data_IF_561868001719
#
_entry.id   IF_561868001719
#
_cell.length_a   1.000
_cell.length_b   1.000
_cell.length_c   1.000
_cell.angle_alpha   90.00
_cell.angle_beta   90.00
_cell.angle_gamma   90.00
#
_symmetry.space_group_name_H-M   'P 1'
#
loop_
_entity.id
_entity.type
_entity.pdbx_description
1 polymer ?
#
# COMPACT_ATOMS: atom_id res chain seq x y z
N UNK A 1 -7.52 -9.25 10.04
CA UNK A 1 -9.05 -8.83 9.15
C UNK A 1 -8.01 -8.29 7.75
N UNK A 2 -8.69 -8.43 7.07
CA UNK A 2 -7.69 -8.12 5.21
C UNK A 2 -7.78 -6.43 5.39
N UNK A 3 -8.24 -6.18 5.96
CA UNK A 3 -8.29 -4.44 5.79
C UNK A 3 -7.56 -3.65 6.22
N UNK A 4 -6.58 -4.11 7.64
CA UNK A 4 -5.53 -3.81 8.20
C UNK A 4 -4.41 -2.80 7.32
N UNK A 5 -4.01 -3.14 6.35
CA UNK A 5 -2.69 -2.68 5.50
C UNK A 5 -3.79 -2.11 4.71
N UNK A 6 -4.37 -1.55 4.14
CA UNK A 6 -4.97 -0.69 3.64
C UNK A 6 -5.12 0.31 4.36
N UNK A 7 -5.69 0.49 5.28
CA UNK A 7 -5.75 1.75 6.06
C UNK A 7 -4.57 2.01 6.94
N UNK A 8 -3.64 1.57 7.37
CA UNK A 8 -2.30 1.88 7.83
C UNK A 8 -1.85 2.85 6.44
N UNK A 9 -2.00 2.04 5.14
CA UNK A 9 -1.37 2.93 4.17
C UNK A 9 -2.10 4.34 3.84
N UNK A 10 -3.97 4.76 4.32
CA UNK A 10 -4.59 5.22 4.28
C UNK A 10 -4.17 6.55 5.24
N UNK A 11 -3.43 6.18 6.19
CA UNK A 11 -3.10 7.11 7.41
C UNK A 11 -1.80 7.81 6.95
N UNK A 12 -0.75 6.81 6.90
CA UNK A 12 0.29 7.28 6.27
C UNK A 12 0.60 8.10 5.04
N UNK A 13 -0.37 7.87 4.09
CA UNK A 13 -0.08 9.15 2.76
C UNK A 13 -1.19 9.78 3.30
N UNK A 14 -2.10 10.61 4.57
CA UNK A 14 -2.41 11.16 4.98
C UNK A 14 -4.20 11.86 3.97
N UNK A 15 -4.27 10.44 3.69
CA UNK A 15 -5.56 10.54 2.94
C UNK A 15 -6.66 10.72 2.92
N UNK A 16 -6.92 10.38 4.47
CA UNK A 16 -7.67 10.78 5.63
C UNK A 16 -6.81 10.92 7.11
N UNK A 17 -6.83 11.96 6.82
CA UNK A 17 -5.69 12.69 8.44
C UNK A 17 -7.09 13.03 9.41
N UNK A 18 -6.53 12.87 10.41
CA UNK A 18 -7.20 13.20 11.73
C UNK A 18 -7.94 12.13 12.15
N UNK A 19 -7.57 10.66 11.66
CA UNK A 19 -8.52 9.53 12.04
C UNK A 19 -7.12 8.89 13.08
N UNK A 20 -7.41 7.94 14.05
CA UNK A 20 -6.28 6.93 14.49
C UNK A 20 -6.77 5.60 13.74
N UNK A 21 -6.03 4.71 14.01
CA UNK A 21 -6.13 3.43 12.75
C UNK A 21 -6.90 2.74 13.65
N UNK A 22 -7.42 2.33 14.99
CA UNK A 22 -8.63 1.64 15.33
C UNK A 22 -9.95 2.17 15.32
N UNK A 23 -9.84 3.70 14.72
CA UNK A 23 -11.12 4.64 14.48
C UNK A 23 -11.16 4.41 13.32
N UNK A 24 -10.46 4.54 12.26
CA UNK A 24 -10.20 4.02 10.92
C UNK A 24 -11.16 2.66 10.56
N UNK A 25 -10.40 1.89 11.43
CA UNK A 25 -10.95 0.37 12.04
C UNK A 25 -12.52 0.27 12.13
N UNK A 26 -12.59 1.07 12.54
CA UNK A 26 -14.28 0.92 13.06
C UNK A 26 -15.15 1.34 12.03
N UNK A 27 -15.05 2.50 11.01
CA UNK A 27 -15.35 3.03 10.85
C UNK A 27 -14.95 2.91 8.98
N UNK A 28 -14.59 1.55 8.92
CA UNK A 28 -13.84 1.00 7.31
C UNK A 28 -14.92 1.37 6.68
N UNK A 29 -16.07 1.09 6.67
CA UNK A 29 -17.27 1.36 5.30
C UNK A 29 -17.46 2.39 5.05
N UNK A 30 -16.57 2.97 5.53
CA UNK A 30 -17.01 4.99 4.76
C UNK A 30 -15.64 5.04 4.35
N UNK A 31 -14.77 4.23 4.08
CA UNK A 31 -13.81 3.98 2.95
C UNK A 31 -14.53 3.84 1.66
N UNK A 32 -14.15 4.93 0.60
CA UNK A 32 -14.69 4.78 -0.80
C UNK A 32 -13.73 4.47 -1.30
N UNK A 33 -14.11 4.40 -3.34
CA UNK A 33 -13.06 4.01 -3.96
C UNK A 33 -12.23 5.36 -4.48
N UNK A 34 -12.55 6.55 -4.28
CA UNK A 34 -11.74 7.69 -3.96
C UNK A 34 -10.95 8.14 -3.49
N UNK A 35 -10.72 7.50 -2.27
CA UNK A 35 -9.90 7.34 -1.00
C UNK A 35 -8.87 6.59 -1.79
N UNK A 36 -9.06 5.06 -2.05
CA UNK A 36 -8.39 4.60 -2.78
C UNK A 36 -7.49 4.89 -4.06
N UNK A 37 -8.12 5.23 -5.09
CA UNK A 37 -7.41 5.97 -6.22
C UNK A 37 -6.28 6.91 -5.69
N UNK A 38 -6.44 7.84 -4.63
CA UNK A 38 -5.83 9.22 -4.24
C UNK A 38 -4.99 8.19 -3.34
N UNK A 39 -4.85 7.09 -2.68
CA UNK A 39 -3.54 6.70 -2.03
C UNK A 39 -2.66 6.41 -3.23
N UNK A 40 -3.33 5.37 -4.21
CA UNK A 40 -2.80 4.67 -5.07
C UNK A 40 -1.61 5.76 -5.92
N UNK A 41 -2.78 6.97 -5.89
CA UNK A 41 -1.68 8.22 -6.63
C UNK A 41 -0.62 8.74 -5.89
N UNK A 42 -0.53 9.06 -4.62
CA UNK A 42 0.23 9.62 -3.70
C UNK A 42 1.41 8.56 -3.60
N UNK A 43 0.88 7.09 -3.57
CA UNK A 43 1.98 6.00 -3.46
C UNK A 43 2.97 5.79 -4.77
N UNK A 44 2.29 6.64 -6.00
CA UNK A 44 3.22 6.44 -6.98
C UNK A 44 3.63 8.12 -7.30
N UNK A 45 3.74 8.80 -6.55
CA UNK A 45 4.34 10.40 -6.52
C UNK A 45 3.83 11.14 -6.68
N UNK A 46 2.39 10.75 -7.54
CA UNK A 46 1.51 12.04 -7.82
C UNK A 46 0.38 12.59 -6.78
N UNK A 47 0.33 13.88 -7.01
CA UNK A 47 -1.15 14.91 -6.52
C UNK A 47 -2.81 14.16 -5.95
N UNK A 48 -2.63 13.49 -7.79
CA UNK A 48 -4.13 12.84 -7.87
C UNK A 48 -4.36 11.93 -9.08
N UNK A 49 -5.48 11.21 -8.60
CA UNK A 49 -5.62 10.20 -9.20
C UNK A 49 -5.89 10.66 -10.93
N UNK A 50 -6.19 11.99 -11.63
CA UNK A 50 -6.19 12.64 -12.73
C UNK A 50 -4.67 13.09 -13.07
N UNK A 51 -3.64 13.18 -12.77
CA UNK A 51 -2.44 13.08 -12.60
C UNK A 51 -1.73 12.14 -12.53
N UNK A 52 -2.01 10.76 -11.92
CA UNK A 52 -1.78 10.04 -12.13
C UNK A 52 -1.97 8.93 -13.51
N UNK A 53 -2.94 8.98 -13.62
CA UNK A 53 -4.42 7.78 -14.86
C UNK A 53 -3.49 8.20 -16.51
N UNK A 54 -3.13 9.66 -16.69
CA UNK A 54 -2.06 9.23 -17.99
C UNK A 54 -1.06 8.59 -18.03
N UNK A 55 -0.25 8.45 -17.03
CA UNK A 55 1.04 7.66 -16.27
C UNK A 55 0.72 6.14 -16.80
N UNK A 56 0.03 5.51 -16.21
CA UNK A 56 -0.95 4.50 -16.23
C UNK A 56 -0.90 4.04 -17.51
N UNK A 57 -1.11 5.08 -18.73
CA UNK A 57 -1.00 4.29 -19.91
C UNK A 57 0.35 3.50 -20.45
N UNK A 58 1.12 4.32 -20.22
CA UNK A 58 2.43 3.73 -19.95
C UNK A 58 3.22 2.97 -19.14
N UNK A 59 2.81 2.74 -17.95
CA UNK A 59 2.96 2.19 -16.88
C UNK A 59 3.70 0.50 -17.49
N UNK A 60 5.08 -0.13 -17.30
CA UNK A 60 5.47 -1.57 -17.74
C UNK A 60 4.64 -2.33 -16.16
N UNK A 61 4.00 -3.80 -16.22
CA UNK A 61 3.95 -4.40 -15.39
C UNK A 61 4.31 -4.26 -14.04
N UNK A 62 5.81 -4.20 -14.25
CA UNK A 62 6.51 -4.38 -12.88
C UNK A 62 6.41 -3.45 -12.06
N UNK A 63 5.99 -1.95 -12.40
CA UNK A 63 6.25 -1.10 -12.03
C UNK A 63 4.70 -1.08 -10.98
N UNK A 64 3.65 -1.87 -11.34
CA UNK A 64 2.20 -2.39 -10.88
C UNK A 64 2.45 -3.27 -10.07
N UNK A 65 3.14 -4.04 -9.59
CA UNK A 65 3.56 -5.09 -8.62
C UNK A 65 3.07 -5.23 -7.42
N UNK A 66 3.21 -3.71 -6.40
CA UNK A 66 2.46 -3.13 -5.64
C UNK A 66 0.88 -3.39 -5.64
N UNK A 67 0.20 -3.06 -6.87
CA UNK A 67 -1.30 -3.67 -6.85
C UNK A 67 -1.83 -5.28 -7.20
N UNK A 68 -0.68 -6.00 -7.00
CA UNK A 68 -0.65 -7.30 -7.51
C UNK A 68 -0.77 -8.37 -6.14
N UNK A 69 -0.84 -7.77 -5.22
CA UNK A 69 -0.55 -7.80 -3.60
C UNK A 69 -1.93 -8.52 -3.22
N UNK A 70 -2.85 -8.78 -3.82
CA UNK A 70 -4.44 -9.02 -3.49
C UNK A 70 -4.22 -10.48 -4.22
N UNK A 71 -4.82 -11.93 -3.63
CA UNK A 71 -4.74 -12.93 -3.99
C UNK A 71 -3.87 -14.28 -4.20
N UNK A 72 -2.47 -13.79 -4.04
CA UNK A 72 -1.95 -14.85 -3.86
C UNK A 72 -1.89 -15.60 -1.92
N UNK A 73 -2.46 -17.03 -2.00
CA UNK A 73 -2.60 -17.58 -0.77
C UNK A 73 -0.81 -17.56 0.16
N UNK A 74 -0.25 -16.41 0.04
CA UNK A 74 1.38 -16.39 0.56
C UNK A 74 1.37 -15.73 1.31
N UNK A 75 1.92 -16.10 2.43
CA UNK A 75 2.17 -15.10 3.81
C UNK A 75 2.99 -13.83 3.29
N UNK A 76 1.67 -13.13 3.00
CA UNK A 76 2.29 -11.36 3.11
C UNK A 76 3.15 -10.97 4.44
N UNK A 77 3.97 -10.46 5.00
CA UNK A 77 4.24 -10.06 5.94
C UNK A 77 4.66 -8.33 6.14
N UNK A 78 3.55 -7.65 6.20
CA UNK A 78 3.93 -6.34 6.48
C UNK A 78 4.71 -5.42 7.64
N UNK A 79 5.51 -4.55 7.12
CA UNK A 79 6.42 -3.96 7.83
C UNK A 79 6.14 -1.99 7.80
N UNK A 80 6.52 -1.04 8.88
CA UNK A 80 6.32 -0.12 8.69
C UNK A 80 7.18 0.81 7.90
N UNK A 81 8.26 -0.27 7.45
CA UNK A 81 9.44 0.70 6.49
C UNK A 81 9.79 -0.25 5.66
N UNK A 82 10.80 0.24 4.44
CA UNK A 82 12.06 -0.92 3.90
C UNK A 82 12.22 -1.22 4.73
N UNK A 83 13.24 -0.30 5.04
CA UNK A 83 14.70 -0.70 5.99
C UNK A 83 14.16 -1.68 6.87
N UNK A 84 13.31 -1.79 7.73
CA UNK A 84 12.80 -2.74 8.89
C UNK A 84 12.87 -3.70 7.93
N UNK A 85 12.16 -4.11 7.09
CA UNK A 85 11.88 -5.51 6.29
C UNK A 85 12.86 -5.94 5.91
N UNK A 86 13.86 -5.17 5.15
CA UNK A 86 15.20 -4.91 4.67
C UNK A 86 16.50 -6.11 6.15
N UNK A 87 16.13 -5.89 7.05
CA UNK A 87 16.80 -6.10 8.61
C UNK A 87 15.98 -6.97 8.73
N UNK A 88 14.94 -7.44 9.02
CA UNK A 88 13.95 -7.86 9.41
C UNK A 88 14.23 -9.86 8.40
N UNK A 89 14.12 -9.55 7.52
CA UNK A 89 13.82 -10.87 6.51
C UNK A 89 15.70 -10.82 5.96
N UNK A 90 16.56 -10.57 6.65
CA UNK A 90 18.15 -10.70 5.67
C UNK A 90 18.29 -12.12 5.78
N UNK A 91 18.90 -12.75 4.47
CA UNK A 91 19.24 -13.93 4.58
C UNK A 91 17.85 -15.15 4.30
N UNK A 92 16.54 -14.46 4.14
CA UNK A 92 15.64 -15.59 3.96
C UNK A 92 15.27 -15.04 2.35
N UNK A 93 14.92 -16.32 1.64
CA UNK A 93 14.02 -16.46 0.75
C UNK A 93 12.91 -15.73 0.33
N UNK A 94 12.65 -14.74 -0.44
CA UNK A 94 11.14 -14.38 -1.35
C UNK A 94 11.81 -12.96 -1.89
N UNK A 95 10.33 -11.95 -1.82
CA UNK A 95 10.48 -10.81 -2.24
C UNK A 95 10.00 -9.47 -1.52
N UNK A 96 10.86 -8.74 -1.39
CA UNK A 96 10.26 -7.39 -0.53
C UNK A 96 9.61 -6.47 -2.04
N UNK A 97 8.69 -5.87 -1.94
CA UNK A 97 7.61 -4.95 -2.22
C UNK A 97 7.63 -4.04 -1.94
N UNK A 98 7.86 -2.60 -2.43
CA UNK A 98 7.27 -1.10 -1.80
C UNK A 98 6.40 -1.24 -1.85
N UNK A 99 5.32 -0.57 -1.01
CA UNK A 99 3.90 0.07 -0.84
C UNK A 99 3.88 1.63 -0.52
N UNK A 100 4.02 2.20 -0.96
CA UNK A 100 4.07 3.66 -0.33
C UNK A 100 5.28 3.73 0.30
N UNK A 101 5.34 3.91 1.67
CA UNK A 101 6.20 4.36 3.06
C UNK A 101 6.76 2.82 3.45
N UNK A 102 5.57 1.99 3.48
CA UNK A 102 5.62 0.54 3.60
C UNK A 102 6.29 -0.42 2.80
N UNK A 103 6.58 -1.64 3.14
CA UNK A 103 7.16 -2.62 2.36
C UNK A 103 6.41 -3.79 2.73
N UNK A 104 5.98 -4.69 2.54
CA UNK A 104 5.32 -6.43 2.17
C UNK A 104 6.54 -7.35 1.70
N UNK A 105 6.56 -8.79 2.29
CA UNK A 105 7.71 -9.48 2.11
C UNK A 105 6.64 -10.39 1.50
N UNK A 106 6.89 -11.26 0.77
CA UNK A 106 6.39 -12.43 -0.17
C UNK A 106 7.36 -13.26 -0.47
N UNK A 107 6.82 -14.37 0.93
CA UNK A 107 7.60 -15.50 1.34
C UNK A 107 6.66 -17.26 -0.23
#
# INVERSE_FOLDING_TARGET
STALPVLRRLIAEGVLAGTSLPQLHRARHTVQRKHLLRLLAAEAGHTSWEAWRPALRHALPQDLLHLRLHGSGTFNTWFATEDEARRAMHGREGRLVRVGWHAVWLA
#
